data_IF_556655276189
#
_entry.id   IF_556655276189
#
_cell.length_a   1.000
_cell.length_b   1.000
_cell.length_c   1.000
_cell.angle_alpha   90.00
_cell.angle_beta   90.00
_cell.angle_gamma   90.00
#
_symmetry.space_group_name_H-M   'P 1'
#
loop_
_entity.id
_entity.type
_entity.pdbx_description
1 polymer ?
#
# COMPACT_ATOMS: atom_id res chain seq x y z
N UNK A 1 -20.82 6.17 21.83
CA UNK A 1 -21.43 5.01 21.17
C UNK A 1 -20.59 4.26 19.85
N UNK A 2 -20.63 3.21 19.84
CA UNK A 2 -20.07 2.49 18.81
C UNK A 2 -21.62 2.44 17.88
N UNK A 3 -20.94 3.37 16.56
CA UNK A 3 -22.00 3.41 15.83
C UNK A 3 -21.82 1.98 14.29
N UNK A 4 -22.85 0.88 14.09
CA UNK A 4 -22.70 0.28 13.49
C UNK A 4 -23.08 0.76 11.66
N UNK A 5 -23.64 1.47 11.92
CA UNK A 5 -23.36 2.23 10.19
C UNK A 5 -22.45 2.13 9.87
N UNK A 6 -21.51 3.15 10.80
CA UNK A 6 -20.36 3.94 10.52
C UNK A 6 -19.60 2.88 10.46
N UNK A 7 -19.52 2.02 11.38
CA UNK A 7 -18.51 0.46 10.79
C UNK A 7 -18.87 -0.12 9.19
N UNK A 8 -19.88 -0.44 9.13
CA UNK A 8 -19.84 -1.25 7.84
C UNK A 8 -19.28 -0.46 6.97
N UNK A 9 -19.37 1.31 7.26
CA UNK A 9 -18.84 2.00 6.04
C UNK A 9 -17.40 2.12 5.80
N UNK A 10 -16.71 2.05 7.01
CA UNK A 10 -15.40 2.07 7.16
C UNK A 10 -14.79 0.45 6.65
N UNK A 11 -15.58 -0.62 6.76
CA UNK A 11 -15.64 -2.13 5.94
C UNK A 11 -15.55 -1.59 4.64
N UNK A 12 -16.68 -1.56 4.43
CA UNK A 12 -16.63 -0.85 2.49
C UNK A 12 -15.23 0.23 1.89
N UNK A 13 -15.13 0.90 2.78
CA UNK A 13 -13.77 1.79 2.19
C UNK A 13 -12.40 1.64 2.42
N UNK A 14 -12.67 0.43 3.25
CA UNK A 14 -10.96 -0.31 3.44
C UNK A 14 -11.39 -2.02 2.15
N UNK A 15 -12.07 -1.88 1.50
CA UNK A 15 -12.38 -2.81 0.60
C UNK A 15 -11.59 -3.09 -0.59
N UNK A 16 -10.97 -1.89 -1.05
CA UNK A 16 -9.83 -1.73 -2.43
C UNK A 16 -8.43 -1.99 -1.59
N UNK A 17 -8.35 -1.99 -0.07
CA UNK A 17 -7.14 -2.21 0.55
C UNK A 17 -7.06 -3.62 0.36
N UNK A 18 -8.40 -4.49 1.17
CA UNK A 18 -7.62 -5.59 1.60
C UNK A 18 -8.22 -6.35 -0.07
N UNK A 19 -8.98 -6.16 -0.65
CA UNK A 19 -8.45 -6.70 -1.96
C UNK A 19 -6.93 -6.83 -2.83
N UNK A 20 -6.42 -5.51 -2.70
CA UNK A 20 -5.20 -5.38 -3.43
C UNK A 20 -4.31 -6.00 -2.74
N UNK A 21 -4.35 -5.87 -1.15
CA UNK A 21 -3.47 -7.03 -0.43
C UNK A 21 -3.64 -8.58 -0.06
N UNK A 22 -4.79 -8.48 -0.63
CA UNK A 22 -5.30 -10.33 -0.41
C UNK A 22 -4.73 -11.05 -1.72
N UNK A 23 -3.22 -11.00 -2.28
CA UNK A 23 -3.11 -11.45 -3.58
C UNK A 23 -1.37 -11.58 -2.92
N UNK A 24 -0.88 -12.45 -3.28
CA UNK A 24 0.74 -13.43 -2.76
C UNK A 24 1.81 -12.46 -3.50
N UNK A 25 1.22 -12.26 -4.63
CA UNK A 25 2.66 -11.44 -5.56
C UNK A 25 2.07 -10.04 -5.43
N UNK A 26 1.06 -9.40 -4.64
CA UNK A 26 1.10 -7.83 -4.17
C UNK A 26 1.26 -7.88 -3.48
N UNK A 27 1.22 -8.72 -2.02
CA UNK A 27 1.79 -8.29 -0.90
C UNK A 27 3.45 -8.31 -0.69
N UNK A 28 3.95 -9.17 -1.52
CA UNK A 28 5.76 -9.88 -2.26
C UNK A 28 5.85 -8.50 -2.80
N UNK A 29 5.39 -7.07 -3.77
CA UNK A 29 5.85 -6.22 -4.16
C UNK A 29 5.66 -5.04 -2.74
N UNK A 30 4.71 -5.10 -2.65
CA UNK A 30 4.38 -4.02 -0.81
C UNK A 30 5.94 -4.36 -0.18
N UNK A 31 6.20 -5.27 0.09
CA UNK A 31 7.22 -6.01 0.71
C UNK A 31 8.64 -5.88 -0.03
N UNK A 32 8.77 -5.90 -0.84
CA UNK A 32 9.69 -5.77 -1.76
C UNK A 32 10.30 -3.92 -1.86
N UNK A 33 8.67 -3.35 -2.20
CA UNK A 33 9.12 -1.72 -2.09
C UNK A 33 9.48 -1.56 -0.58
N UNK A 34 9.05 -1.91 0.65
CA UNK A 34 9.35 -1.73 1.68
C UNK A 34 10.41 -2.35 2.14
N UNK A 35 11.44 -3.01 1.70
CA UNK A 35 12.56 -3.54 1.58
C UNK A 35 13.81 -2.10 1.82
N UNK A 36 13.32 -2.00 0.28
CA UNK A 36 13.84 -1.09 -0.49
C UNK A 36 14.02 0.74 0.18
N UNK A 37 12.76 0.62 0.71
CA UNK A 37 12.93 2.14 1.49
C UNK A 37 13.69 2.09 2.41
N UNK A 38 13.59 0.89 3.22
CA UNK A 38 14.06 0.96 4.46
C UNK A 38 15.92 0.69 4.21
N UNK A 39 15.85 0.52 3.32
CA UNK A 39 17.26 0.42 2.97
C UNK A 39 18.18 1.75 2.46
N UNK A 40 16.97 2.71 1.80
CA UNK A 40 17.24 4.03 0.96
C UNK A 40 16.96 4.94 2.19
N UNK A 41 15.87 5.01 3.11
CA UNK A 41 15.57 5.80 4.15
C UNK A 41 15.49 5.67 5.32
N UNK A 42 16.46 4.98 5.53
CA UNK A 42 15.99 4.19 6.97
C UNK A 42 15.24 4.06 7.71
N UNK A 43 14.45 4.61 8.95
CA UNK A 43 13.36 4.38 9.22
C UNK A 43 11.97 5.64 9.37
N UNK A 44 12.86 6.46 8.28
CA UNK A 44 11.55 7.60 8.10
C UNK A 44 11.20 7.40 6.57
N UNK A 45 9.59 7.24 6.55
CA UNK A 45 8.67 6.42 5.50
C UNK A 45 8.08 7.47 5.58
N UNK A 46 8.39 8.55 5.78
CA UNK A 46 7.60 10.18 5.39
C UNK A 46 7.44 10.16 4.08
N UNK A 47 6.24 10.43 3.46
CA UNK A 47 6.21 11.09 1.88
C UNK A 47 7.21 11.67 1.53
N UNK A 48 7.47 12.40 1.37
CA UNK A 48 8.94 13.13 0.82
C UNK A 48 9.99 12.47 0.60
N UNK A 49 10.24 11.79 1.55
CA UNK A 49 11.39 10.38 1.73
C UNK A 49 11.26 9.32 0.71
N UNK A 50 10.31 8.99 0.54
CA UNK A 50 9.72 7.53 0.33
C UNK A 50 9.67 7.56 -1.52
N UNK A 51 9.22 9.26 -1.95
CA UNK A 51 8.71 9.61 -3.12
C UNK A 51 10.23 10.05 -4.32
N UNK A 52 11.36 10.12 -3.47
CA UNK A 52 12.46 10.06 -3.73
C UNK A 52 12.82 9.24 -4.37
N UNK A 53 12.39 8.07 -4.03
CA UNK A 53 13.51 6.74 -3.89
C UNK A 53 12.03 5.66 -4.55
N UNK A 54 12.19 4.82 -4.89
CA UNK A 54 11.40 3.44 -5.36
C UNK A 54 11.91 2.56 -6.32
N UNK A 55 11.11 1.34 -7.03
CA UNK A 55 12.00 0.63 -7.47
C UNK A 55 11.23 0.48 -9.24
N UNK A 56 11.66 0.44 -10.37
CA UNK A 56 11.31 0.69 -11.47
C UNK A 56 10.09 -0.78 -12.28
N UNK A 57 9.81 -0.96 -12.81
CA UNK A 57 9.00 -2.13 -13.70
C UNK A 57 10.06 -3.32 -13.50
N UNK A 58 11.25 -3.21 -13.82
CA UNK A 58 12.58 -4.00 -14.27
C UNK A 58 13.35 -4.58 -13.74
N UNK A 59 13.43 -3.50 -12.17
CA UNK A 59 13.35 -3.86 -10.64
C UNK A 59 12.72 -4.94 -10.03
N UNK A 60 11.32 -4.62 -10.17
CA UNK A 60 10.60 -5.10 -9.73
C UNK A 60 10.42 -6.65 -9.61
N UNK A 61 10.20 -6.53 -11.57
CA UNK A 61 10.43 -7.91 -12.09
C UNK A 61 10.85 -8.91 -12.29
N UNK A 62 12.71 -8.15 -11.67
CA UNK A 62 13.82 -9.42 -11.55
C UNK A 62 13.70 -10.02 -10.12
N UNK A 63 12.16 -9.64 -9.13
CA UNK A 63 11.90 -10.08 -8.21
C UNK A 63 10.95 -11.24 -7.78
N UNK A 64 10.29 -11.32 -9.09
CA UNK A 64 9.19 -12.24 -9.21
C UNK A 64 9.53 -13.39 -10.28
N UNK A 65 8.72 -13.91 -10.40
CA UNK A 65 8.77 -15.08 -11.63
C UNK A 65 7.51 -14.33 -12.57
N UNK A 66 6.97 -13.53 -12.50
CA UNK A 66 5.94 -13.06 -13.51
C UNK A 66 6.97 -12.02 -14.38
N UNK A 67 6.50 -12.31 -15.77
CA UNK A 67 6.16 -11.55 -17.20
C UNK A 67 6.06 -9.82 -16.67
N UNK A 68 6.67 -8.98 -17.59
CA UNK A 68 6.27 -7.26 -17.20
C UNK A 68 4.90 -7.12 -17.49
N UNK A 69 4.11 -7.88 -18.35
CA UNK A 69 2.58 -7.08 -18.16
C UNK A 69 2.34 -7.88 -17.42
N UNK A 70 2.75 -8.76 -16.74
CA UNK A 70 1.45 -9.64 -15.23
C UNK A 70 2.25 -8.65 -13.88
N UNK A 71 3.09 -7.94 -14.11
CA UNK A 71 3.55 -7.22 -12.70
C UNK A 71 3.13 -5.94 -13.24
N UNK A 72 3.21 -5.39 -14.46
CA UNK A 72 2.36 -4.24 -14.56
C UNK A 72 0.72 -4.18 -14.18
N UNK A 73 0.23 -5.15 -14.20
CA UNK A 73 -0.91 -5.19 -13.90
C UNK A 73 -1.10 -5.42 -12.39
N UNK A 74 -0.62 -6.44 -11.10
CA UNK A 74 -0.31 -5.62 -10.18
C UNK A 74 0.09 -4.66 -9.85
N UNK A 75 0.66 -3.64 -10.16
CA UNK A 75 1.21 -2.30 -9.83
C UNK A 75 -0.24 -1.59 -10.19
N UNK A 76 -0.34 -1.36 -11.22
CA UNK A 76 -1.99 -0.97 -11.44
C UNK A 76 -3.06 -0.93 -10.11
N UNK A 77 -2.95 -2.03 -9.58
CA UNK A 77 -4.17 -2.85 -8.92
C UNK A 77 -3.74 -1.99 -7.56
N UNK A 78 -2.27 -1.94 -7.03
CA UNK A 78 -2.00 -1.28 -5.97
C UNK A 78 -1.71 0.25 -6.01
N UNK A 79 -1.73 0.90 -7.06
CA UNK A 79 -1.75 1.68 -7.11
C UNK A 79 -3.48 2.66 -7.57
N UNK A 80 -3.51 1.70 -7.97
CA UNK A 80 -5.59 2.29 -7.63
C UNK A 80 -5.98 2.18 -6.54
N UNK A 81 -5.67 0.98 -5.48
CA UNK A 81 -5.96 1.06 -3.86
C UNK A 81 -4.95 1.91 -3.02
N UNK A 82 -4.58 2.67 -3.56
CA UNK A 82 -3.73 3.78 -3.01
C UNK A 82 -2.59 3.44 -1.98
N UNK A 83 -2.34 2.36 -2.25
CA UNK A 83 -0.90 1.95 -1.58
C UNK A 83 0.27 2.46 -2.15
N UNK A 84 0.14 2.42 -3.59
CA UNK A 84 2.17 3.00 -4.06
C UNK A 84 1.36 4.36 -4.96
N UNK A 85 3.16 4.92 -5.58
CA UNK A 85 2.74 6.51 -5.86
C UNK A 85 3.75 5.66 -6.93
N UNK A 86 3.25 6.99 -8.14
CA UNK A 86 4.65 7.14 -9.39
C UNK A 86 5.40 7.93 -9.31
N UNK A 87 6.62 8.23 -9.70
CA UNK A 87 7.76 8.93 -9.84
C UNK A 87 8.24 8.98 -11.04
N UNK A 88 7.61 9.94 -12.44
CA UNK A 88 7.89 9.96 -13.46
C UNK A 88 9.67 10.40 -13.78
N UNK A 89 10.66 9.91 -14.34
CA UNK A 89 12.01 10.48 -14.44
C UNK A 89 12.22 10.08 -16.13
N UNK A 90 12.36 11.04 -17.05
CA UNK A 90 12.09 10.83 -18.24
C UNK A 90 11.11 9.72 -18.91
N UNK A 91 11.67 9.02 -19.35
CA UNK A 91 10.39 7.33 -19.75
C UNK A 91 11.00 5.99 -18.80
N UNK A 92 11.82 6.35 -17.18
CA UNK A 92 11.19 5.72 -16.73
C UNK A 92 10.04 6.17 -15.61
N UNK A 93 9.21 5.27 -14.50
CA UNK A 93 8.49 5.08 -14.06
C UNK A 93 8.97 4.50 -12.79
N UNK A 94 9.48 4.96 -11.37
CA UNK A 94 9.74 4.61 -9.99
C UNK A 94 8.40 4.50 -9.55
N UNK A 95 8.01 3.10 -8.73
CA UNK A 95 7.11 3.02 -8.10
C UNK A 95 7.30 3.02 -6.75
N UNK A 96 6.78 3.14 -5.52
CA UNK A 96 7.41 3.62 -4.14
C UNK A 96 5.96 3.68 -3.40
N UNK A 97 6.13 3.33 -2.05
CA UNK A 97 5.24 3.15 -0.89
C UNK A 97 4.38 4.97 -0.70
N UNK A 98 3.23 4.48 -0.63
CA UNK A 98 2.45 6.38 -0.35
C UNK A 98 1.28 6.07 0.38
N UNK A 99 1.42 5.27 1.71
CA UNK A 99 0.54 4.36 2.54
C UNK A 99 -0.12 5.30 3.43
N UNK A 100 0.00 6.54 3.71
CA UNK A 100 -0.22 7.77 4.75
C UNK A 100 -1.60 7.14 4.22
N UNK A 101 -2.43 7.38 3.35
CA UNK A 101 -4.40 7.33 3.32
C UNK A 101 -4.71 5.91 3.90
N UNK A 102 -4.06 5.09 3.18
CA UNK A 102 -4.42 3.67 3.63
C UNK A 102 -4.27 3.68 5.48
N UNK A 103 -3.28 3.77 5.87
CA UNK A 103 -3.06 3.84 7.30
C UNK A 103 -3.96 4.41 8.16
N UNK A 104 -4.59 5.47 7.30
CA UNK A 104 -5.70 6.72 8.09
C UNK A 104 -6.83 5.46 8.16
N UNK A 105 -7.21 5.07 7.00
CA UNK A 105 -8.56 4.23 6.82
C UNK A 105 -8.21 2.57 7.98
N UNK A 106 -7.55 2.11 7.50
CA UNK A 106 -6.92 0.96 8.39
C UNK A 106 -7.37 1.54 9.97
N UNK A 107 -6.98 2.29 10.62
CA UNK A 107 -6.67 2.93 12.06
C UNK A 107 -8.07 3.29 12.12
N UNK A 108 -8.41 3.98 11.45
CA UNK A 108 -10.04 4.52 11.88
C UNK A 108 -11.23 2.97 11.64
N UNK A 109 -11.25 2.18 10.85
CA UNK A 109 -11.54 0.90 11.07
C UNK A 109 -10.79 -0.07 12.39
N UNK A 110 -9.83 -0.34 12.49
CA UNK A 110 -9.32 -0.63 14.11
C UNK A 110 -10.00 -0.06 15.20
N UNK A 111 -9.90 1.29 15.22
CA UNK A 111 -10.21 2.19 16.24
C UNK A 111 -11.71 1.90 16.70
N UNK A 112 -12.60 1.82 15.90
CA UNK A 112 -14.20 1.49 15.77
C UNK A 112 -14.66 0.22 16.14
N UNK A 113 -13.82 -1.02 15.66
CA UNK A 113 -14.03 -1.89 15.84
C UNK A 113 -13.50 -2.20 17.51
N UNK A 114 -11.99 -2.04 18.01
CA UNK A 114 -11.83 -1.54 19.26
C UNK A 114 -13.01 -1.25 20.36
N UNK A 115 -13.67 -0.14 20.19
CA UNK A 115 -14.63 0.51 20.71
C UNK A 115 -16.25 -0.62 21.11
N UNK A 116 -16.42 -1.21 19.75
CA UNK A 116 -17.29 -2.24 19.41
C UNK A 116 -16.92 -3.62 20.74
N UNK A 117 -15.77 -4.05 20.59
CA UNK A 117 -14.80 -4.87 21.41
C UNK A 117 -14.99 -4.62 23.00
N UNK A 118 -15.03 -3.08 23.49
CA UNK A 118 -14.83 -2.31 24.62
C UNK A 118 -13.49 -2.36 24.61
N UNK A 119 -12.33 -2.18 23.93
CA UNK A 119 -10.98 -2.13 24.02
C UNK A 119 -10.81 -0.92 23.61
N UNK A 120 -11.27 0.19 24.07
CA UNK A 120 -10.53 1.70 24.31
C UNK A 120 -9.59 1.55 24.79
N UNK A 121 -8.21 2.42 24.35
CA UNK A 121 -7.40 2.43 25.16
C UNK A 121 -7.40 4.26 25.67
#
# INVERSE_FOLDING_TARGET
>A
MPDVLELKNLFHDCMPLFIALGDEIRLSIIESLTDAAYRTCGGDFSLENLSRHGMNVREITEKTSLSRPAVSHHLKLLKDAGLISIRREGTCNYYYLSIGDSTRQLTKLGTNLQSFLGMDA
#
